data_IF_313756802640
#
_entry.id   IF_313756802640
#
_cell.length_a   1.000
_cell.length_b   1.000
_cell.length_c   1.000
_cell.angle_alpha   90.00
_cell.angle_beta   90.00
_cell.angle_gamma   90.00
#
_symmetry.space_group_name_H-M   'P 1'
#
loop_
_entity.id
_entity.type
_entity.pdbx_description
1 polymer ?
#
# COMPACT_ATOMS: atom_id res chain seq x y z
N UNK A 1 -15.71 16.56 13.85
CA UNK A 1 -15.48 14.92 13.16
C UNK A 1 -15.46 15.66 12.21
N UNK A 2 -14.41 14.72 11.02
CA UNK A 2 -14.71 15.05 10.01
C UNK A 2 -15.97 14.08 9.00
N UNK A 3 -16.47 14.18 8.19
CA UNK A 3 -17.75 13.15 8.11
C UNK A 3 -16.90 11.94 6.98
N UNK A 4 -15.40 12.15 6.80
CA UNK A 4 -14.34 10.83 6.61
C UNK A 4 -13.82 10.10 7.94
N UNK A 5 -13.96 11.03 8.98
CA UNK A 5 -13.58 10.08 10.06
C UNK A 5 -14.89 9.19 10.09
N UNK A 6 -16.00 9.88 10.51
CA UNK A 6 -17.30 9.37 10.75
C UNK A 6 -17.92 7.73 9.61
N UNK A 7 -17.25 7.89 8.53
CA UNK A 7 -17.38 7.10 7.92
C UNK A 7 -16.44 5.84 7.78
N UNK A 8 -15.28 6.07 8.05
CA UNK A 8 -14.15 5.03 8.28
C UNK A 8 -14.60 4.26 9.62
N UNK A 9 -15.36 4.96 10.62
CA UNK A 9 -15.64 4.31 11.59
C UNK A 9 -16.96 3.50 12.17
N UNK A 10 -17.71 3.72 11.40
CA UNK A 10 -18.96 3.14 10.94
C UNK A 10 -18.74 2.36 9.50
N UNK A 11 -17.56 2.19 9.22
CA UNK A 11 -17.08 0.95 7.87
C UNK A 11 -16.38 0.27 9.08
N UNK A 12 -16.12 -0.10 9.85
CA UNK A 12 -14.86 -0.76 11.01
C UNK A 12 -16.07 -1.57 12.00
N UNK A 13 -17.03 -1.20 12.09
CA UNK A 13 -18.03 -1.56 12.78
C UNK A 13 -18.95 -2.56 12.12
N UNK A 14 -18.88 -2.64 10.30
CA UNK A 14 -19.43 -3.89 9.72
C UNK A 14 -19.11 -5.02 9.85
N UNK A 15 -19.90 -6.35 9.62
CA UNK A 15 -18.98 -7.62 10.00
C UNK A 15 -18.19 -7.55 8.68
N UNK A 16 -17.26 -8.18 8.34
CA UNK A 16 -16.07 -9.20 7.87
C UNK A 16 -16.68 -9.00 6.22
N UNK A 17 -17.72 -10.03 6.24
CA UNK A 17 -18.29 -10.05 4.76
C UNK A 17 -18.53 -8.60 4.31
N UNK A 18 -19.69 -8.01 5.16
CA UNK A 18 -20.04 -6.51 4.42
C UNK A 18 -19.10 -5.40 4.16
N UNK A 19 -17.62 -5.43 4.78
CA UNK A 19 -16.93 -4.97 4.94
C UNK A 19 -15.99 -5.19 3.42
N UNK A 20 -16.01 -6.26 3.13
CA UNK A 20 -15.40 -6.96 2.12
C UNK A 20 -16.62 -6.61 0.91
N UNK A 21 -17.54 -6.40 1.13
CA UNK A 21 -18.46 -5.65 -0.03
C UNK A 21 -18.44 -4.82 0.01
N UNK A 22 -18.53 -3.80 0.73
CA UNK A 22 -18.15 -2.74 0.83
C UNK A 22 -16.48 -2.24 0.07
N UNK A 23 -15.45 -2.51 0.48
CA UNK A 23 -14.32 -2.37 -0.60
C UNK A 23 -14.43 -3.13 -1.93
N UNK A 24 -15.36 -3.76 -2.05
CA UNK A 24 -15.22 -4.33 -4.08
C UNK A 24 -15.97 -3.72 -4.65
N UNK A 25 -17.26 -2.60 -3.78
CA UNK A 25 -17.78 -1.65 -4.45
C UNK A 25 -17.16 -0.39 -4.52
N UNK A 26 -16.53 0.04 -3.54
CA UNK A 26 -15.73 1.51 -3.19
C UNK A 26 -14.49 1.13 -4.71
N UNK A 27 -14.04 -0.16 -4.57
CA UNK A 27 -13.19 -0.96 -5.70
C UNK A 27 -13.78 -0.69 -7.43
N UNK A 28 -14.65 -0.89 -7.26
CA UNK A 28 -15.46 -0.47 -8.77
C UNK A 28 -15.65 0.88 -9.02
N UNK A 29 -15.91 2.17 -7.80
CA UNK A 29 -16.10 3.26 -8.35
C UNK A 29 -15.06 4.02 -9.15
N UNK A 30 -15.07 4.41 -9.94
CA UNK A 30 -14.47 4.81 -11.33
C UNK A 30 -13.57 5.89 -10.76
N UNK A 31 -13.85 6.71 -9.85
CA UNK A 31 -13.33 8.10 -9.31
C UNK A 31 -11.76 7.26 -8.54
N UNK A 32 -12.57 6.56 -7.44
CA UNK A 32 -11.77 5.78 -7.30
C UNK A 32 -10.63 4.82 -8.06
N UNK A 33 -10.83 4.11 -8.70
CA UNK A 33 -10.17 3.56 -9.73
C UNK A 33 -9.10 4.73 -10.27
N UNK A 34 -9.66 5.31 -10.86
CA UNK A 34 -8.86 6.41 -11.40
C UNK A 34 -7.13 7.24 -10.63
N UNK A 35 -7.79 7.01 -9.05
CA UNK A 35 -6.95 7.15 -7.58
C UNK A 35 -5.97 6.64 -8.34
N UNK A 36 -6.44 5.56 -7.65
CA UNK A 36 -5.66 4.32 -7.87
C UNK A 36 -4.42 4.32 -8.96
N UNK A 37 -4.91 4.33 -10.69
CA UNK A 37 -4.33 4.08 -11.20
C UNK A 37 -3.47 5.28 -11.66
N UNK A 38 -3.64 6.46 -11.21
CA UNK A 38 -2.47 7.57 -11.02
C UNK A 38 -1.67 7.74 -10.25
N UNK A 39 -2.03 6.76 -8.68
CA UNK A 39 -0.69 6.59 -7.86
C UNK A 39 0.22 5.07 -8.88
N UNK A 40 -0.45 4.76 -9.06
CA UNK A 40 0.23 3.26 -10.05
C UNK A 40 1.31 4.09 -10.75
N UNK A 41 1.16 4.98 -11.77
CA UNK A 41 1.61 5.70 -12.73
C UNK A 41 2.75 6.14 -11.98
N UNK A 42 2.37 6.99 -10.98
CA UNK A 42 3.75 7.73 -10.17
C UNK A 42 4.65 6.88 -9.42
N UNK A 43 4.10 5.35 -8.97
CA UNK A 43 5.59 4.57 -8.53
C UNK A 43 5.81 4.07 -9.93
N UNK A 44 5.69 3.91 -10.88
CA UNK A 44 6.22 3.33 -12.17
C UNK A 44 6.92 4.67 -12.56
N UNK A 45 6.58 5.82 -12.71
CA UNK A 45 7.91 6.72 -12.70
C UNK A 45 8.66 6.72 -12.46
N UNK A 46 8.60 6.65 -10.59
CA UNK A 46 10.09 6.44 -9.93
C UNK A 46 10.52 5.79 -10.15
N UNK A 47 10.27 4.31 -10.33
CA UNK A 47 11.69 3.20 -10.52
C UNK A 47 11.81 3.75 -12.02
N UNK A 48 11.11 4.58 -13.24
CA UNK A 48 12.00 4.30 -14.34
C UNK A 48 12.93 5.89 -14.29
N UNK A 49 12.81 6.49 -13.72
CA UNK A 49 13.62 8.18 -13.49
C UNK A 49 14.86 7.27 -12.47
N UNK A 50 14.70 6.40 -11.65
CA UNK A 50 15.65 5.84 -10.78
C UNK A 50 16.28 4.89 -12.05
N UNK A 51 15.87 4.17 -13.26
CA UNK A 51 16.66 3.56 -13.86
C UNK A 51 17.09 4.40 -14.38
N UNK A 52 16.60 5.56 -14.95
CA UNK A 52 17.78 6.78 -15.73
C UNK A 52 18.33 6.91 -15.22
N UNK A 53 18.99 7.18 -13.80
CA UNK A 53 19.86 8.09 -12.94
C UNK A 53 20.99 6.53 -12.91
N UNK A 54 20.79 5.55 -12.93
CA UNK A 54 21.58 4.49 -13.03
C UNK A 54 21.91 3.53 -11.58
N UNK A 55 20.22 4.24 -10.67
CA UNK A 55 20.30 3.49 -9.72
C UNK A 55 18.97 2.34 -9.22
N UNK A 56 20.13 1.24 -10.43
CA UNK A 56 19.71 0.06 -10.34
C UNK A 56 20.93 -1.05 -10.11
N UNK A 57 19.74 -2.50 -9.53
CA UNK A 57 20.91 -3.20 -9.13
C UNK A 57 20.24 -4.30 -9.37
N UNK A 58 21.18 -5.40 -9.64
CA UNK A 58 20.95 -6.82 -10.19
C UNK A 58 19.56 -7.47 -8.92
N UNK A 59 18.70 -8.19 -9.09
CA UNK A 59 17.72 -8.40 -8.32
C UNK A 59 18.44 -9.65 -7.61
N UNK A 60 18.66 -9.39 -6.36
CA UNK A 60 19.30 -10.86 -5.68
C UNK A 60 17.66 -11.01 -4.14
N UNK A 61 16.33 -12.18 -4.87
CA UNK A 61 16.03 -12.33 -3.77
C UNK A 61 16.36 -12.84 -2.80
N UNK A 62 17.47 -13.53 -2.42
CA UNK A 62 17.85 -14.12 -1.18
C UNK A 62 18.61 -12.62 -0.26
N UNK A 63 19.13 -12.13 -0.79
CA UNK A 63 19.87 -10.70 -0.17
C UNK A 63 18.27 -9.59 0.57
N UNK A 64 17.21 -9.76 -0.72
CA UNK A 64 15.78 -9.05 -0.24
C UNK A 64 15.58 -9.62 1.21
N UNK A 65 15.01 -10.83 1.14
CA UNK A 65 14.42 -11.95 2.07
C UNK A 65 14.76 -11.60 3.43
N UNK A 66 16.89 -11.65 3.64
CA UNK A 66 17.11 -11.42 4.42
C UNK A 66 17.13 -10.05 5.11
N UNK A 67 17.56 -8.88 4.21
CA UNK A 67 16.53 -7.66 4.50
C UNK A 67 15.82 -7.33 5.03
N UNK A 68 14.51 -7.95 4.46
CA UNK A 68 12.88 -7.92 5.28
C UNK A 68 13.15 -8.68 6.50
N UNK A 69 14.11 -9.65 6.92
CA UNK A 69 13.49 -9.95 8.20
C UNK A 69 14.38 -9.62 9.10
N UNK A 70 15.90 -8.84 8.63
CA UNK A 70 16.40 -8.12 9.82
C UNK A 70 15.39 -6.85 10.45
N UNK A 71 14.77 -6.17 9.08
CA UNK A 71 14.15 -4.84 9.31
C UNK A 71 12.87 -5.18 10.04
N UNK A 72 12.34 -6.45 9.85
CA UNK A 72 11.24 -7.25 11.16
C UNK A 72 12.05 -6.81 12.48
N UNK A 73 12.91 -7.74 12.38
CA UNK A 73 13.57 -7.95 13.99
C UNK A 73 14.06 -6.47 14.80
N UNK A 74 14.22 -6.21 14.29
CA UNK A 74 14.68 -4.23 14.49
C UNK A 74 13.77 -3.81 15.19
N UNK A 75 12.19 -3.78 14.27
CA UNK A 75 10.92 -2.98 14.00
C UNK A 75 10.26 -3.24 15.91
N UNK A 76 10.73 -4.45 15.85
CA UNK A 76 9.88 -5.34 17.23
C UNK A 76 10.94 -5.03 18.25
N UNK A 77 11.92 -4.41 18.09
CA UNK A 77 12.95 -4.22 19.49
C UNK A 77 12.39 -2.05 20.08
N UNK A 78 12.08 -1.89 18.45
CA UNK A 78 11.92 -0.08 19.40
C UNK A 78 10.62 0.34 19.68
N UNK A 79 9.55 -0.66 19.21
CA UNK A 79 8.23 -1.08 19.51
C UNK A 79 7.83 -1.50 20.85
N UNK A 80 8.68 -1.72 21.48
CA UNK A 80 8.47 -3.00 23.12
C UNK A 80 8.97 -1.82 24.05
#
# INVERSE_FOLDING_TARGET
>A
MSTLAEIKDAAARLPAEQRSELITWLGKAEDVSRIRREQLRREIQIGLDEIERGKVAPLDIREIERKARASRDGKRMTDG
#
